data_IF_846825018586
#
_entry.id   IF_846825018586
#
_cell.length_a   1.000
_cell.length_b   1.000
_cell.length_c   1.000
_cell.angle_alpha   90.00
_cell.angle_beta   90.00
_cell.angle_gamma   90.00
#
_symmetry.space_group_name_H-M   'P 1'
#
loop_
_entity.id
_entity.type
_entity.pdbx_description
1 polymer ?
#
# COMPACT_ATOMS: atom_id res chain seq x y z
N UNK A 1 -16.18 36.86 4.61
CA UNK A 1 -16.51 37.03 5.95
C UNK A 1 -15.05 36.04 6.80
N UNK A 2 -14.51 36.52 7.85
CA UNK A 2 -12.81 36.37 8.57
C UNK A 2 -13.74 34.76 9.32
N UNK A 3 -13.19 33.62 8.70
CA UNK A 3 -13.32 32.25 9.40
C UNK A 3 -12.29 32.42 10.92
N UNK A 4 -12.09 31.80 11.58
CA UNK A 4 -11.26 32.03 12.81
C UNK A 4 -10.68 30.66 12.30
N UNK A 5 -9.02 30.50 12.58
CA UNK A 5 -8.56 29.40 12.50
C UNK A 5 -8.27 29.24 13.99
N UNK A 6 -8.34 27.84 14.46
CA UNK A 6 -7.52 27.71 15.63
C UNK A 6 -5.72 27.01 15.01
N UNK A 7 -4.89 27.16 15.71
CA UNK A 7 -3.64 27.35 15.51
C UNK A 7 -2.72 26.28 16.25
N UNK A 8 -2.07 25.12 16.44
CA UNK A 8 -1.21 24.59 17.22
C UNK A 8 0.02 24.90 16.49
N UNK A 9 1.26 25.05 17.07
CA UNK A 9 2.96 24.97 16.90
C UNK A 9 3.78 24.21 17.93
N UNK A 10 4.46 23.26 17.11
CA UNK A 10 5.65 22.49 17.34
C UNK A 10 6.86 22.43 16.92
N UNK A 11 7.65 23.69 17.32
CA UNK A 11 9.08 23.54 16.12
C UNK A 11 8.75 24.43 14.75
N UNK A 12 9.21 23.36 14.20
CA UNK A 12 9.01 23.84 12.35
C UNK A 12 7.46 22.97 11.50
N UNK A 13 6.90 22.66 12.71
CA UNK A 13 5.36 21.67 12.58
C UNK A 13 5.04 23.00 13.21
N UNK A 14 3.09 23.02 12.25
CA UNK A 14 2.24 23.82 12.62
C UNK A 14 1.27 23.35 12.05
N UNK A 15 -0.16 23.12 13.05
CA UNK A 15 -1.84 23.09 12.09
C UNK A 15 -2.59 23.67 12.49
N UNK A 16 -3.79 24.41 11.49
CA UNK A 16 -4.86 25.30 11.43
C UNK A 16 -5.91 24.50 11.60
N UNK A 17 -6.79 24.59 12.09
CA UNK A 17 -8.01 23.76 12.26
C UNK A 17 -9.24 25.29 11.65
N UNK A 18 -9.73 24.76 10.68
CA UNK A 18 -11.27 26.01 10.74
C UNK A 18 -12.29 25.37 10.16
N UNK A 19 -13.24 25.58 10.66
CA UNK A 19 -14.62 25.63 10.17
C UNK A 19 -15.48 26.43 9.10
N UNK A 20 -15.13 25.49 8.11
CA UNK A 20 -16.20 26.47 6.79
C UNK A 20 -17.73 25.71 6.88
N UNK A 21 -18.29 26.71 6.94
CA UNK A 21 -19.95 26.71 6.26
C UNK A 21 -19.67 25.85 4.92
N UNK A 22 -20.29 25.21 4.72
CA UNK A 22 -20.46 24.88 3.25
C UNK A 22 -21.79 25.29 2.87
N UNK A 23 -22.07 25.73 1.51
CA UNK A 23 -23.16 26.58 0.98
C UNK A 23 -23.85 25.61 0.83
N UNK A 24 -23.86 23.97 0.59
CA UNK A 24 -24.20 23.07 -0.78
C UNK A 24 -24.75 21.94 0.68
N UNK A 25 -24.59 22.70 2.50
CA UNK A 25 -25.03 21.27 3.18
C UNK A 25 -24.98 22.12 4.19
N UNK A 26 -26.03 21.35 5.13
CA UNK A 26 -26.95 21.42 6.74
C UNK A 26 -25.08 21.95 7.72
N UNK A 27 -24.14 20.94 7.54
CA UNK A 27 -23.11 20.92 8.59
C UNK A 27 -22.06 21.72 8.22
N UNK A 28 -21.51 22.11 9.27
CA UNK A 28 -19.41 22.58 9.17
C UNK A 28 -19.06 21.80 8.85
N UNK A 29 -18.03 22.33 7.93
CA UNK A 29 -16.62 20.68 7.41
C UNK A 29 -15.84 21.12 7.89
N UNK A 30 -14.92 20.74 9.01
CA UNK A 30 -13.35 21.05 9.34
C UNK A 30 -12.12 20.90 8.66
N UNK A 31 -11.75 21.64 8.17
CA UNK A 31 -10.15 21.70 7.13
C UNK A 31 -9.31 22.11 8.28
N UNK A 32 -9.01 20.83 8.24
CA UNK A 32 -7.05 21.09 9.19
C UNK A 32 -6.30 21.01 7.78
N UNK A 33 -5.08 21.90 7.86
CA UNK A 33 -3.79 22.16 7.50
C UNK A 33 -2.72 22.38 8.27
N UNK A 34 -2.23 21.16 7.49
CA UNK A 34 -0.41 21.31 8.43
C UNK A 34 0.62 21.60 7.35
N UNK A 35 1.67 22.41 8.12
CA UNK A 35 2.75 22.81 7.88
C UNK A 35 3.84 22.48 8.24
N UNK A 36 4.93 21.58 7.05
CA UNK A 36 6.56 21.77 8.39
C UNK A 36 7.27 22.44 7.74
N UNK A 37 7.97 23.08 7.70
CA UNK A 37 9.52 24.12 7.31
C UNK A 37 8.68 25.23 6.30
N UNK A 38 7.58 25.81 6.09
CA UNK A 38 6.87 26.54 5.19
C UNK A 38 6.50 27.61 6.65
N UNK A 39 6.44 28.75 5.98
CA UNK A 39 5.75 29.96 6.82
C UNK A 39 4.28 29.88 6.65
N UNK A 40 4.10 29.75 8.23
CA UNK A 40 2.07 30.25 7.99
C UNK A 40 1.63 31.39 8.27
N UNK A 41 3.22 32.84 8.05
CA UNK A 41 2.77 34.28 7.96
C UNK A 41 2.06 34.10 6.46
N UNK A 42 0.68 34.86 6.70
CA UNK A 42 0.19 35.31 5.34
C UNK A 42 -0.92 34.91 4.81
N UNK A 43 -0.58 33.16 5.56
CA UNK A 43 -1.53 32.08 4.57
C UNK A 43 -3.15 32.64 4.56
N UNK A 44 -3.51 32.47 3.90
CA UNK A 44 -5.33 32.80 3.63
C UNK A 44 -6.14 31.42 3.05
N UNK A 45 -7.08 31.08 3.70
CA UNK A 45 -7.93 29.97 2.88
C UNK A 45 -8.86 30.97 2.49
N UNK A 46 -9.18 30.48 1.13
CA UNK A 46 -10.05 30.90 0.19
C UNK A 46 -11.10 29.81 -0.37
N UNK A 47 -12.02 30.33 -1.24
CA UNK A 47 -12.96 29.02 -2.08
C UNK A 47 -12.25 29.53 -3.28
N UNK A 48 -12.04 28.35 -3.56
CA UNK A 48 -11.84 28.46 -5.29
C UNK A 48 -13.06 28.23 -6.12
N UNK A 49 -13.89 29.00 -6.49
CA UNK A 49 -15.19 28.75 -7.31
C UNK A 49 -14.81 27.75 -8.84
N UNK A 50 -13.72 28.47 -9.34
CA UNK A 50 -13.08 27.68 -10.84
C UNK A 50 -12.07 26.72 -10.25
N UNK A 51 -12.75 24.95 -10.36
CA UNK A 51 -11.30 24.54 -10.49
C UNK A 51 -10.87 24.32 -11.85
N UNK A 52 -10.95 24.61 -12.66
CA UNK A 52 -10.77 24.07 -14.42
C UNK A 52 -9.62 24.67 -14.50
N UNK A 53 -8.70 25.53 -13.87
CA UNK A 53 -7.22 25.87 -14.51
C UNK A 53 -6.88 24.66 -13.24
N UNK A 54 -6.81 24.29 -12.65
CA UNK A 54 -6.18 23.19 -11.94
C UNK A 54 -5.87 21.94 -12.06
N UNK A 55 -7.48 21.72 -12.92
CA UNK A 55 -7.52 19.96 -13.91
C UNK A 55 -6.83 20.39 -14.93
N UNK A 56 -6.89 21.36 -16.47
CA UNK A 56 -5.74 21.88 -17.27
C UNK A 56 -4.38 21.39 -16.99
N UNK A 57 -4.02 22.54 -15.67
CA UNK A 57 -2.48 22.19 -15.38
C UNK A 57 -2.09 20.86 -15.25
N UNK A 58 -2.97 20.00 -14.08
CA UNK A 58 -2.98 18.94 -13.74
C UNK A 58 -2.32 17.78 -15.33
N UNK A 59 -3.42 18.23 -16.01
CA UNK A 59 -3.87 17.32 -17.46
C UNK A 59 -2.32 17.99 -18.11
N UNK A 60 -1.88 19.01 -18.35
CA UNK A 60 -0.75 19.23 -18.86
C UNK A 60 0.67 18.65 -18.17
N UNK A 61 0.25 18.47 -16.99
CA UNK A 61 1.67 18.08 -16.05
C UNK A 61 1.40 16.82 -16.35
N UNK A 62 0.58 16.28 -16.55
CA UNK A 62 0.27 14.20 -16.65
C UNK A 62 0.62 14.07 -18.51
N UNK A 63 0.44 14.74 -19.26
CA UNK A 63 0.56 14.79 -20.36
C UNK A 63 2.01 15.16 -20.46
N UNK A 64 2.53 16.07 -20.07
CA UNK A 64 4.58 16.09 -20.07
C UNK A 64 5.05 15.07 -19.17
N UNK A 65 4.92 14.28 -18.26
CA UNK A 65 4.83 13.75 -17.39
C UNK A 65 5.20 12.05 -18.51
N UNK A 66 4.12 11.87 -18.92
CA UNK A 66 4.40 10.94 -20.00
C UNK A 66 4.60 10.94 -20.93
N UNK A 67 4.84 12.06 -21.66
CA UNK A 67 6.07 12.64 -23.01
C UNK A 67 7.43 12.01 -22.60
N UNK A 68 7.86 12.76 -21.64
CA UNK A 68 8.98 12.42 -20.78
C UNK A 68 9.63 10.84 -20.59
N UNK A 69 8.58 10.20 -20.41
CA UNK A 69 8.28 8.45 -19.65
C UNK A 69 7.67 7.80 -20.82
N UNK A 70 7.73 7.45 -22.22
CA UNK A 70 6.95 6.79 -22.95
C UNK A 70 6.33 5.53 -22.00
N UNK A 71 5.06 5.39 -22.26
CA UNK A 71 4.51 4.49 -21.64
C UNK A 71 5.25 3.12 -22.30
N UNK A 72 5.66 2.45 -22.00
CA UNK A 72 5.93 0.82 -22.63
C UNK A 72 4.55 0.06 -22.03
N UNK A 73 4.25 -0.32 -22.79
CA UNK A 73 3.15 -1.06 -22.24
C UNK A 73 3.97 -2.68 -21.25
N UNK A 74 3.18 -3.48 -20.64
CA UNK A 74 3.60 -3.89 -19.32
C UNK A 74 4.06 -5.48 -20.55
N UNK A 75 3.48 -5.71 -21.49
CA UNK A 75 3.33 -7.03 -22.64
C UNK A 75 4.45 -6.44 -23.72
N UNK A 76 5.15 -5.14 -23.40
CA UNK A 76 6.12 -4.78 -24.15
C UNK A 76 7.66 -5.33 -23.67
N UNK A 77 7.53 -5.09 -22.35
CA UNK A 77 8.29 -5.48 -21.73
C UNK A 77 9.89 -6.68 -21.86
N UNK A 78 10.86 -6.14 -22.28
CA UNK A 78 11.89 -7.34 -22.09
C UNK A 78 11.71 -7.74 -20.86
N UNK A 79 12.22 -9.05 -20.24
CA UNK A 79 11.59 -9.18 -19.01
C UNK A 79 12.73 -10.11 -18.41
N UNK A 80 14.00 -9.90 -16.87
CA UNK A 80 14.22 -11.01 -16.27
C UNK A 80 13.85 -12.23 -17.06
N UNK A 81 15.18 -12.99 -17.23
CA UNK A 81 14.95 -14.71 -17.28
C UNK A 81 14.68 -15.67 -16.31
N UNK A 82 13.92 -15.24 -15.52
CA UNK A 82 13.17 -15.59 -14.21
C UNK A 82 11.98 -16.74 -14.84
N UNK A 83 11.49 -17.77 -14.26
CA UNK A 83 10.72 -18.80 -14.66
C UNK A 83 9.82 -19.04 -13.80
N UNK A 84 9.07 -19.45 -13.96
CA UNK A 84 7.75 -20.03 -12.08
C UNK A 84 7.83 -19.38 -10.89
N UNK A 85 8.48 -19.61 -10.39
CA UNK A 85 8.04 -19.77 -8.39
C UNK A 85 9.66 -18.67 -8.20
N UNK A 86 10.81 -18.71 -9.04
CA UNK A 86 11.63 -17.77 -9.10
C UNK A 86 11.45 -16.45 -9.91
N UNK A 87 10.78 -16.05 -9.87
CA UNK A 87 10.21 -14.80 -10.45
C UNK A 87 9.04 -14.35 -9.35
N UNK A 88 8.36 -15.10 -9.01
CA UNK A 88 7.86 -14.37 -7.91
C UNK A 88 8.94 -13.79 -6.78
N UNK A 89 9.56 -15.23 -6.05
CA UNK A 89 10.70 -14.88 -5.49
C UNK A 89 11.28 -13.61 -5.74
N UNK A 90 12.00 -13.73 -6.76
CA UNK A 90 12.58 -12.06 -7.13
C UNK A 90 11.83 -11.14 -7.07
N UNK A 91 10.72 -11.11 -6.94
CA UNK A 91 10.03 -9.81 -6.77
C UNK A 91 9.39 -9.75 -5.08
N UNK A 92 9.56 -10.39 -4.73
CA UNK A 92 9.21 -10.76 -3.12
C UNK A 92 10.76 -10.32 -2.51
N UNK A 93 11.51 -10.80 -3.02
CA UNK A 93 12.97 -10.16 -2.09
C UNK A 93 13.29 -8.34 -2.50
N UNK A 94 12.50 -7.86 -4.17
CA UNK A 94 13.09 -7.13 -4.01
C UNK A 94 12.30 -5.97 -3.21
N UNK A 95 11.12 -6.47 -3.32
CA UNK A 95 10.15 -5.96 -2.46
C UNK A 95 10.64 -5.38 -1.27
N UNK A 96 10.89 -6.00 -0.40
CA UNK A 96 11.44 -6.52 0.81
C UNK A 96 12.69 -5.85 1.15
N UNK A 97 13.78 -5.94 0.34
CA UNK A 97 15.09 -5.32 0.32
C UNK A 97 14.27 -3.61 0.14
N UNK A 98 13.76 -3.29 -0.69
CA UNK A 98 13.34 -1.75 -1.06
C UNK A 98 12.25 -1.85 0.56
N UNK A 99 11.52 -2.16 0.89
CA UNK A 99 11.03 -1.64 2.48
C UNK A 99 11.58 -1.51 4.00
N UNK A 100 12.72 -2.85 3.98
CA UNK A 100 13.30 -2.58 4.69
C UNK A 100 14.94 -1.28 4.54
N UNK A 101 15.07 -1.07 3.62
CA UNK A 101 15.63 0.14 3.22
C UNK A 101 14.88 1.25 3.58
N UNK A 102 13.82 1.40 3.07
CA UNK A 102 12.77 2.78 3.20
C UNK A 102 12.51 2.84 5.18
N UNK A 103 12.18 1.64 5.77
CA UNK A 103 11.77 1.48 7.14
C UNK A 103 13.46 2.00 7.78
N UNK A 104 14.38 1.50 7.45
CA UNK A 104 16.09 1.79 8.12
C UNK A 104 16.16 2.92 8.18
N UNK A 105 15.77 3.80 7.27
CA UNK A 105 16.13 5.23 6.72
C UNK A 105 15.12 6.00 7.75
N UNK A 106 13.66 5.66 8.17
CA UNK A 106 13.24 6.55 8.34
C UNK A 106 13.18 6.09 10.26
N UNK A 107 13.67 5.01 10.74
CA UNK A 107 13.84 5.01 11.47
C UNK A 107 15.50 6.17 12.39
N UNK A 108 16.04 5.88 11.43
CA UNK A 108 17.31 6.65 11.56
C UNK A 108 16.81 8.01 10.96
N UNK A 109 15.88 8.80 11.00
CA UNK A 109 14.65 10.12 10.96
C UNK A 109 16.23 10.96 10.01
N UNK A 110 16.59 9.71 9.01
CA UNK A 110 17.13 10.70 7.65
C UNK A 110 15.59 10.45 6.44
N UNK A 111 15.98 12.11 5.98
CA UNK A 111 15.58 11.57 4.65
C UNK A 111 15.50 10.48 3.57
N UNK A 112 14.50 9.59 3.23
CA UNK A 112 15.53 8.81 2.29
C UNK A 112 16.24 9.20 1.28
N UNK A 113 17.40 9.14 1.16
CA UNK A 113 18.18 9.28 0.21
C UNK A 113 17.84 8.89 -0.90
N UNK A 114 17.34 8.89 -2.71
CA UNK A 114 17.67 8.54 -4.06
C UNK A 114 18.90 7.58 -4.23
N UNK A 115 20.16 8.69 -3.63
CA UNK A 115 20.91 7.65 -3.91
C UNK A 115 21.73 5.82 -3.45
N UNK A 116 21.15 5.50 -2.60
CA UNK A 116 21.04 4.47 -1.52
C UNK A 116 20.05 3.53 -1.66
N UNK A 117 18.74 4.00 -2.06
CA UNK A 117 17.88 3.46 -2.67
C UNK A 117 18.14 2.15 -3.97
N UNK A 118 17.50 0.40 -3.24
CA UNK A 118 17.73 -0.34 -3.82
C UNK A 118 17.26 -0.03 -5.38
N UNK A 119 18.54 -0.39 -6.46
CA UNK A 119 17.47 -0.21 -7.70
C UNK A 119 17.23 -1.30 -8.10
N UNK A 120 15.72 -1.43 -7.88
CA UNK A 120 14.69 -2.62 -8.97
C UNK A 120 13.99 -1.79 -10.19
N UNK A 121 14.05 -2.28 -10.75
CA UNK A 121 13.00 -2.15 -11.96
C UNK A 121 11.57 -2.98 -11.81
N UNK A 122 11.12 -2.63 -10.53
CA UNK A 122 9.80 -3.51 -9.85
C UNK A 122 8.85 -3.16 -10.79
N UNK A 123 8.84 -2.29 -12.00
CA UNK A 123 7.67 -2.63 -13.22
C UNK A 123 7.90 -3.84 -13.82
N UNK A 124 8.60 -4.24 -14.03
CA UNK A 124 9.64 -4.90 -14.84
C UNK A 124 9.79 -6.61 -13.75
N UNK A 125 9.78 -6.84 -12.92
CA UNK A 125 9.82 -7.86 -11.76
C UNK A 125 8.02 -8.28 -11.59
N UNK A 126 7.51 -7.24 -11.51
CA UNK A 126 6.37 -7.68 -11.35
C UNK A 126 5.30 -7.82 -12.76
N UNK A 127 5.88 -7.66 -13.94
CA UNK A 127 5.33 -8.04 -15.13
C UNK A 127 5.76 -9.46 -15.29
N UNK A 128 7.38 -9.79 -15.15
CA UNK A 128 8.08 -11.30 -14.77
C UNK A 128 7.21 -11.89 -14.23
N UNK A 129 6.68 -11.57 -12.84
CA UNK A 129 5.95 -12.84 -11.90
C UNK A 129 4.80 -13.17 -12.23
N UNK A 130 4.14 -12.05 -12.99
CA UNK A 130 2.13 -12.04 -13.71
C UNK A 130 2.52 -13.69 -15.26
N UNK A 131 3.40 -12.88 -15.32
CA UNK A 131 3.57 -13.35 -16.95
C UNK A 131 3.98 -15.18 -16.61
N UNK A 132 5.00 -15.23 -15.11
CA UNK A 132 5.17 -16.53 -15.03
C UNK A 132 4.44 -17.54 -14.54
N UNK A 133 3.17 -16.85 -13.75
CA UNK A 133 2.26 -17.10 -13.25
C UNK A 133 1.49 -18.19 -13.77
N UNK A 134 0.98 -16.83 -15.18
CA UNK A 134 -0.21 -17.51 -16.02
C UNK A 134 0.55 -18.47 -16.90
N UNK A 135 1.78 -18.81 -17.08
CA UNK A 135 2.26 -19.68 -18.13
C UNK A 135 2.53 -21.06 -17.05
N UNK A 136 2.23 -21.13 -15.74
CA UNK A 136 2.61 -22.09 -15.07
C UNK A 136 1.31 -22.74 -15.08
N UNK A 137 0.32 -21.92 -14.46
CA UNK A 137 -0.95 -21.97 -14.15
C UNK A 137 -2.00 -22.09 -14.87
N UNK A 138 -1.85 -21.77 -16.25
CA UNK A 138 -2.87 -21.28 -17.43
C UNK A 138 -4.03 -20.80 -17.10
N UNK A 139 -3.76 -19.35 -15.63
CA UNK A 139 -4.35 -18.74 -15.15
C UNK A 139 -5.09 -17.25 -15.89
N UNK A 140 -5.89 -16.65 -15.84
CA UNK A 140 -6.04 -15.01 -16.69
C UNK A 140 -5.13 -14.24 -16.23
N UNK A 141 -4.38 -13.41 -16.96
CA UNK A 141 -3.80 -11.91 -16.12
C UNK A 141 -4.19 -11.44 -15.06
N UNK A 142 -5.79 -11.50 -15.13
CA UNK A 142 -6.10 -10.38 -13.87
C UNK A 142 -5.92 -11.66 -12.50
N UNK A 143 -6.42 -12.88 -12.78
CA UNK A 143 -6.16 -13.75 -11.88
C UNK A 143 -4.70 -13.84 -11.41
N UNK A 144 -3.53 -13.93 -12.40
CA UNK A 144 -2.01 -14.16 -12.06
C UNK A 144 -1.14 -12.63 -11.07
N UNK A 145 -2.38 -11.34 -11.99
CA UNK A 145 -1.67 -10.40 -10.67
C UNK A 145 -2.65 -10.46 -9.80
N UNK A 146 -3.73 -11.10 -9.62
CA UNK A 146 -4.40 -10.71 -8.49
C UNK A 146 -3.14 -11.47 -7.12
N UNK A 147 -2.92 -13.00 -7.89
CA UNK A 147 -2.33 -14.07 -6.77
C UNK A 147 -0.75 -13.49 -6.42
N UNK A 148 0.16 -12.91 -7.34
CA UNK A 148 0.75 -12.43 -7.50
C UNK A 148 1.12 -10.73 -6.66
N UNK A 149 0.21 -9.96 -6.17
CA UNK A 149 -0.11 -9.05 -5.91
C UNK A 149 -0.21 -9.87 -4.07
N UNK A 150 -1.26 -10.50 -3.95
CA UNK A 150 -1.74 -11.11 -2.40
C UNK A 150 -0.26 -10.96 -1.93
N UNK A 151 0.09 -12.42 -2.74
CA UNK A 151 1.70 -12.94 -2.44
C UNK A 151 3.19 -11.51 -1.49
N UNK A 152 2.83 -10.28 -2.38
CA UNK A 152 3.86 -9.56 -2.14
C UNK A 152 3.49 -8.90 -0.92
N UNK A 153 1.84 -8.34 -0.81
CA UNK A 153 1.54 -7.44 0.18
C UNK A 153 1.69 -8.50 1.50
N UNK A 154 1.50 -9.87 1.53
CA UNK A 154 1.38 -10.53 2.77
C UNK A 154 2.81 -10.29 2.97
N UNK A 155 3.72 -10.88 2.27
CA UNK A 155 5.29 -10.63 2.33
C UNK A 155 5.44 -9.08 3.12
N UNK A 156 4.99 -8.69 2.39
CA UNK A 156 5.47 -6.93 3.08
C UNK A 156 4.90 -7.16 4.58
N UNK A 157 3.33 -7.53 4.76
CA UNK A 157 2.79 -6.82 6.07
C UNK A 157 2.91 -8.41 6.92
N UNK A 158 4.22 -8.95 6.37
CA UNK A 158 4.66 -9.75 7.72
C UNK A 158 5.96 -9.11 8.28
N UNK A 159 6.66 -8.82 6.84
CA UNK A 159 7.40 -7.99 7.48
C UNK A 159 7.79 -6.51 8.15
N UNK A 160 6.14 -5.80 8.30
CA UNK A 160 5.73 -4.76 9.15
C UNK A 160 5.32 -4.97 10.72
N UNK A 161 4.77 -6.09 10.52
CA UNK A 161 4.14 -6.62 11.74
C UNK A 161 4.31 -8.02 12.98
N UNK A 162 5.17 -8.70 11.87
CA UNK A 162 5.50 -9.86 12.52
C UNK A 162 6.85 -10.05 13.23
N UNK A 163 7.10 -9.62 14.60
CA UNK A 163 8.67 -9.28 15.20
C UNK A 163 9.66 -10.52 14.42
N UNK A 164 9.17 -11.71 14.73
CA UNK A 164 10.07 -12.68 14.32
C UNK A 164 10.49 -12.88 12.62
N UNK A 165 9.72 -12.30 11.54
CA UNK A 165 10.43 -12.00 10.52
C UNK A 165 11.70 -11.27 10.27
N UNK A 166 11.84 -10.81 11.53
CA UNK A 166 13.28 -10.17 11.42
C UNK A 166 14.81 -11.38 11.53
N UNK A 167 14.24 -12.48 11.61
CA UNK A 167 15.16 -13.79 11.29
C UNK A 167 14.93 -13.83 9.95
N UNK A 168 16.21 -14.47 9.45
CA UNK A 168 16.52 -14.50 7.97
C UNK A 168 15.82 -15.75 7.79
N UNK A 169 16.12 -17.22 8.62
CA UNK A 169 16.24 -18.50 8.70
C UNK A 169 14.43 -18.46 8.54
N UNK A 170 13.93 -17.85 9.41
CA UNK A 170 12.22 -18.02 9.44
C UNK A 170 11.24 -17.22 8.39
N UNK A 171 12.28 -15.96 8.12
CA UNK A 171 11.87 -15.25 6.73
C UNK A 171 11.67 -16.16 5.30
N UNK A 172 12.57 -16.68 5.34
CA UNK A 172 12.94 -17.29 3.82
C UNK A 172 11.78 -18.45 4.16
N UNK A 173 12.07 -19.10 5.12
CA UNK A 173 10.92 -20.77 5.42
C UNK A 173 9.56 -19.77 5.10
N UNK A 174 8.81 -18.77 5.35
CA UNK A 174 7.50 -18.03 5.58
C UNK A 174 7.03 -17.73 4.11
N UNK A 175 8.73 -16.94 3.11
CA UNK A 175 8.51 -17.07 1.81
C UNK A 175 8.45 -18.37 0.94
N UNK A 176 9.22 -19.30 1.58
CA UNK A 176 8.79 -20.76 0.52
C UNK A 176 7.61 -20.61 0.68
N UNK A 177 7.13 -21.07 1.99
CA UNK A 177 5.42 -21.60 2.36
C UNK A 177 5.15 -20.99 1.95
N UNK A 178 4.54 -19.73 1.82
CA UNK A 178 3.79 -19.11 0.78
C UNK A 178 3.72 -18.92 -0.86
N UNK A 179 4.86 -19.25 -1.19
CA UNK A 179 5.35 -19.49 -2.75
C UNK A 179 4.53 -20.78 -2.87
N UNK A 180 5.15 -21.97 -2.29
CA UNK A 180 4.88 -23.42 -2.63
C UNK A 180 3.18 -23.18 -2.51
N UNK A 181 2.46 -22.64 -1.50
CA UNK A 181 1.27 -22.03 -1.45
C UNK A 181 -0.02 -21.54 -2.59
N UNK A 182 0.06 -20.08 -2.41
CA UNK A 182 0.04 -19.29 -3.62
C UNK A 182 0.00 -19.38 -5.07
N UNK A 183 1.79 -19.48 -5.07
CA UNK A 183 2.24 -19.99 -6.77
C UNK A 183 1.92 -21.60 -7.32
N UNK A 184 2.15 -22.70 -6.58
CA UNK A 184 2.64 -24.06 -6.79
C UNK A 184 0.91 -24.55 -6.51
N UNK A 185 -0.14 -23.89 -5.61
CA UNK A 185 -1.18 -24.99 -4.79
C UNK A 185 -0.71 -25.80 -4.10
N UNK A 186 0.17 -26.01 -3.56
CA UNK A 186 0.67 -26.75 -2.57
C UNK A 186 0.08 -26.97 -1.23
N UNK A 187 -0.29 -27.92 -0.44
CA UNK A 187 -0.78 -27.45 1.25
C UNK A 187 0.73 -27.48 1.32
N UNK A 188 0.82 -26.61 3.10
CA UNK A 188 1.88 -26.36 3.24
C UNK A 188 1.72 -26.32 5.12
N UNK A 189 2.67 -26.56 5.97
CA UNK A 189 2.36 -26.15 6.71
C UNK A 189 1.66 -24.78 7.70
N UNK A 190 1.89 -23.69 6.72
CA UNK A 190 1.55 -22.34 6.71
C UNK A 190 -0.04 -22.32 6.02
N UNK A 191 -0.27 -23.18 5.75
CA UNK A 191 -2.19 -23.49 5.25
C UNK A 191 -3.00 -22.38 6.35
N UNK A 192 -3.35 -23.18 7.22
CA UNK A 192 -4.02 -22.05 7.97
C UNK A 192 -4.00 -20.90 8.04
N UNK A 193 -2.61 -20.04 7.85
CA UNK A 193 -1.86 -18.84 7.86
C UNK A 193 -2.54 -17.97 6.60
N UNK A 194 -2.02 -18.92 5.50
CA UNK A 194 -2.45 -19.02 3.96
C UNK A 194 -4.13 -18.73 3.98
N UNK A 195 -5.06 -19.08 4.58
CA UNK A 195 -6.69 -19.05 4.33
C UNK A 195 -7.01 -18.06 5.21
N UNK A 196 -6.27 -17.48 6.20
CA UNK A 196 -6.33 -16.52 7.32
C UNK A 196 -6.27 -15.06 6.11
N UNK A 197 -4.61 -15.25 5.56
CA UNK A 197 -4.49 -14.18 4.73
C UNK A 197 -5.88 -13.53 3.43
N UNK A 198 -6.47 -14.88 2.57
CA UNK A 198 -7.27 -15.04 1.83
C UNK A 198 -8.47 -14.28 2.15
N UNK A 199 -8.71 -14.40 3.52
CA UNK A 199 -10.02 -13.80 3.81
C UNK A 199 -9.81 -12.31 4.31
N UNK A 200 -9.00 -11.84 4.82
CA UNK A 200 -8.20 -10.62 4.88
C UNK A 200 -7.97 -9.58 4.00
N UNK A 201 -7.40 -10.73 2.64
CA UNK A 201 -7.35 -10.02 1.20
C UNK A 201 -8.29 -9.88 0.72
N UNK A 202 -9.19 -10.64 0.76
CA UNK A 202 -10.82 -10.30 -0.10
C UNK A 202 -11.28 -9.26 0.68
N UNK A 203 -11.43 -9.19 1.91
CA UNK A 203 -11.73 -7.53 2.18
C UNK A 203 -11.13 -6.60 2.30
N UNK A 204 -10.15 -6.56 2.16
CA UNK A 204 -9.21 -5.37 2.27
C UNK A 204 -9.55 -5.12 0.64
N UNK A 205 -9.96 -5.96 -0.76
CA UNK A 205 -10.03 -5.70 -1.90
C UNK A 205 -11.62 -5.48 -2.32
N UNK A 206 -12.34 -5.44 -1.36
CA UNK A 206 -13.64 -5.10 -1.25
C UNK A 206 -13.91 -3.15 -1.25
N UNK A 207 -14.51 -2.68 -2.14
CA UNK A 207 -14.89 -1.33 -1.94
C UNK A 207 -15.69 -0.94 -0.92
N UNK A 208 -15.47 -0.12 -0.51
CA UNK A 208 -16.82 0.21 0.59
C UNK A 208 -18.00 0.41 0.11
N UNK A 209 -19.39 0.00 0.23
CA UNK A 209 -20.35 0.10 -0.33
C UNK A 209 -20.72 1.31 0.09
N UNK A 210 -20.75 2.32 -0.87
CA UNK A 210 -20.86 3.51 -1.40
C UNK A 210 -22.69 3.94 -2.01
N UNK A 211 -23.40 3.48 -0.67
CA UNK A 211 -24.70 4.21 -0.64
C UNK A 211 -25.11 5.68 -0.83
N UNK A 212 -26.47 5.78 -1.88
CA UNK A 212 -27.11 7.48 -2.26
C UNK A 212 -26.50 8.42 -0.83
N UNK A 213 -26.74 7.67 0.31
CA UNK A 213 -27.08 8.54 1.89
C UNK A 213 -25.45 8.40 2.21
N UNK A 214 -24.45 7.81 2.22
CA UNK A 214 -23.44 7.55 2.65
C UNK A 214 -22.79 8.42 2.11
N UNK A 215 -22.36 9.79 3.24
CA UNK A 215 -21.75 10.89 2.94
C UNK A 215 -20.57 10.06 2.55
N UNK A 216 -19.57 11.30 1.31
CA UNK A 216 -18.50 9.96 1.05
C UNK A 216 -17.22 9.57 2.10
N UNK A 217 -15.79 9.96 1.49
CA UNK A 217 -14.85 9.66 2.19
C UNK A 217 -14.55 10.65 3.67
N UNK A 218 -15.60 11.20 4.13
CA UNK A 218 -15.75 12.00 5.38
C UNK A 218 -16.61 10.79 6.38
N UNK A 219 -16.77 9.50 6.12
CA UNK A 219 -17.46 9.20 7.14
C UNK A 219 -16.84 8.35 8.22
N UNK A 220 -15.76 8.82 9.37
CA UNK A 220 -15.57 8.80 10.36
C UNK A 220 -16.05 7.20 10.85
N UNK A 221 -17.13 7.38 10.96
CA UNK A 221 -17.74 5.26 11.80
C UNK A 221 -17.54 4.68 10.72
N UNK A 222 -17.89 4.57 9.33
CA UNK A 222 -17.61 4.01 8.31
C UNK A 222 -16.58 3.23 7.98
N UNK A 223 -14.99 4.31 8.33
CA UNK A 223 -13.85 3.57 8.54
C UNK A 223 -13.21 3.21 9.75
N UNK A 224 -14.17 3.53 10.74
CA UNK A 224 -14.12 2.39 12.22
C UNK A 224 -14.59 0.91 12.28
N UNK A 225 -15.99 0.96 11.80
CA UNK A 225 -16.88 -0.36 11.67
C UNK A 225 -15.64 -0.54 10.49
N UNK A 226 -15.05 -0.92 9.50
CA UNK A 226 -13.97 -1.12 8.50
C UNK A 226 -12.94 -2.01 9.70
N UNK A 227 -12.48 -1.17 10.27
CA UNK A 227 -11.73 -1.56 11.19
C UNK A 227 -11.52 -2.65 11.77
N UNK A 228 -12.94 -2.29 12.68
CA UNK A 228 -13.39 -3.29 13.81
C UNK A 228 -13.65 -4.65 13.25
N UNK A 229 -13.88 -4.77 11.53
CA UNK A 229 -14.04 -5.68 10.84
C UNK A 229 -12.71 -6.17 10.19
N UNK A 230 -11.65 -5.56 10.37
CA UNK A 230 -10.31 -5.99 9.81
C UNK A 230 -9.76 -6.50 10.80
N UNK A 231 -9.08 -5.88 12.04
CA UNK A 231 -8.83 -6.11 13.20
C UNK A 231 -8.82 -7.36 13.54
N UNK A 232 -9.66 -8.24 13.72
CA UNK A 232 -9.98 -9.93 14.18
C UNK A 232 -9.32 -10.92 13.19
N UNK A 233 -9.45 -10.32 11.63
CA UNK A 233 -8.83 -11.11 10.64
C UNK A 233 -7.27 -11.17 10.50
N UNK A 234 -7.08 -9.82 10.91
CA UNK A 234 -5.50 -9.56 11.16
C UNK A 234 -4.82 -10.52 11.87
N UNK A 235 -5.64 -9.98 13.25
CA UNK A 235 -4.93 -10.85 14.76
C UNK A 235 -5.02 -12.70 14.37
N UNK A 236 -6.03 -13.16 13.61
CA UNK A 236 -6.06 -14.53 13.64
C UNK A 236 -5.23 -14.87 12.59
N UNK A 237 -4.96 -14.09 11.16
CA UNK A 237 -3.72 -14.57 10.55
C UNK A 237 -2.27 -14.15 11.02
N UNK A 238 -1.82 -13.35 11.80
CA UNK A 238 -0.98 -12.97 12.63
C UNK A 238 -0.89 -14.72 13.57
N UNK A 239 -1.49 -14.25 14.37
CA UNK A 239 -1.57 -15.91 15.31
C UNK A 239 -1.36 -17.16 14.55
N UNK A 240 -1.89 -17.22 13.42
CA UNK A 240 -1.32 -18.77 12.89
C UNK A 240 -0.50 -18.54 11.74
N UNK A 241 0.32 -17.61 11.60
CA UNK A 241 1.59 -17.66 11.54
C UNK A 241 2.66 -17.89 12.84
N UNK A 242 2.70 -17.43 13.88
CA UNK A 242 3.09 -17.56 15.60
C UNK A 242 2.84 -18.91 15.59
N UNK A 243 1.79 -19.81 15.22
CA UNK A 243 1.35 -20.87 15.90
C UNK A 243 2.59 -21.56 14.60
N UNK A 244 2.33 -21.27 13.56
CA UNK A 244 3.55 -22.18 12.46
C UNK A 244 4.62 -21.99 13.02
N UNK A 245 5.55 -20.90 13.34
CA UNK A 245 6.66 -20.81 13.46
C UNK A 245 6.87 -21.79 14.82
N UNK A 246 5.76 -21.62 16.07
CA UNK A 246 6.26 -22.25 17.20
C UNK A 246 6.12 -23.74 17.01
N UNK A 247 5.48 -24.33 15.78
CA UNK A 247 5.10 -25.77 15.76
C UNK A 247 6.44 -26.36 14.78
N UNK A 248 6.84 -25.75 13.69
CA UNK A 248 7.83 -26.27 12.26
C UNK A 248 9.17 -25.56 12.90
N UNK A 249 9.50 -24.55 13.74
CA UNK A 249 10.51 -24.19 14.10
C UNK A 249 11.02 -24.23 16.02
N UNK A 250 10.20 -25.10 16.14
CA UNK A 250 10.42 -25.27 18.02
C UNK A 250 11.58 -26.35 18.29
#
# INVERSE_FOLDING_TARGET
>A
MKQEATWRREGKLWAARVEIRSDTGNKPVTVIVTGRGVSSDGMTLRSVDDLAPYWDGREQLLSTLAAKHPHVRPEDLELPPTHGVEAARTLVEATLAEQFWLTGELRRRRRPSPRHRPNFDMGRLWEAAIRAQMDTTNQSRGQAKQVITAVANQISSLADMAEWFNDTSLRQAAIDETLAYWVLGQDTASSPAQQAWQRLWELRQRPPTLTADAPGINNLNAFRERAETVAPLEDAWLSAWREWVDTSHA
#
